data_IF_388427961347
#
_entry.id   IF_388427961347
#
_cell.length_a   1.000
_cell.length_b   1.000
_cell.length_c   1.000
_cell.angle_alpha   90.00
_cell.angle_beta   90.00
_cell.angle_gamma   90.00
#
_symmetry.space_group_name_H-M   'P 1'
#
loop_
_entity.id
_entity.type
_entity.pdbx_description
1 polymer ?
#
# COMPACT_ATOMS: atom_id res chain seq x y z
N UNK A 1 -46.81 26.02 -14.40
CA UNK A 1 -45.35 27.20 -15.62
C UNK A 1 -44.51 26.71 -15.32
N UNK A 2 -43.82 25.39 -16.44
CA UNK A 2 -42.89 25.18 -17.03
C UNK A 2 -42.22 26.42 -17.63
N UNK A 3 -40.91 26.99 -16.82
CA UNK A 3 -40.16 27.12 -17.41
C UNK A 3 -39.35 26.29 -18.42
N UNK A 4 -39.48 26.74 -19.78
CA UNK A 4 -38.76 26.27 -20.61
C UNK A 4 -37.32 26.81 -20.21
N UNK A 5 -36.52 26.08 -20.42
CA UNK A 5 -35.10 26.57 -20.41
C UNK A 5 -34.56 26.73 -21.86
N UNK A 6 -34.05 28.11 -21.82
CA UNK A 6 -33.90 28.94 -23.11
C UNK A 6 -32.56 28.57 -23.81
N UNK A 7 -32.12 27.94 -25.02
CA UNK A 7 -30.89 27.10 -24.53
C UNK A 7 -29.65 28.72 -24.88
N UNK A 8 -29.07 28.15 -23.91
CA UNK A 8 -27.86 29.49 -24.33
C UNK A 8 -27.24 29.88 -25.36
N UNK A 9 -27.39 31.50 -25.71
CA UNK A 9 -26.81 31.81 -26.76
C UNK A 9 -25.27 31.62 -26.98
N UNK A 10 -24.57 31.25 -28.08
CA UNK A 10 -23.23 31.31 -27.60
C UNK A 10 -22.46 32.77 -27.61
N UNK A 11 -21.47 32.92 -26.75
CA UNK A 11 -21.70 34.09 -25.97
C UNK A 11 -21.94 34.91 -24.54
N UNK A 12 -22.73 34.01 -24.02
CA UNK A 12 -23.25 34.36 -22.51
C UNK A 12 -21.89 34.37 -21.79
N UNK A 13 -20.99 35.33 -21.11
CA UNK A 13 -20.28 35.02 -20.64
C UNK A 13 -20.50 34.68 -18.86
N UNK A 14 -22.13 35.06 -18.39
CA UNK A 14 -22.54 33.97 -17.34
C UNK A 14 -22.32 32.80 -17.35
N UNK A 15 -23.11 32.49 -18.77
CA UNK A 15 -23.27 30.69 -18.90
C UNK A 15 -21.24 30.09 -18.86
N UNK A 16 -20.50 30.89 -19.31
CA UNK A 16 -18.76 30.39 -19.36
C UNK A 16 -18.57 30.00 -17.74
N UNK A 17 -18.76 31.55 -17.17
CA UNK A 17 -18.40 31.96 -15.97
C UNK A 17 -18.46 30.18 -15.01
N UNK A 18 -20.25 30.48 -15.09
CA UNK A 18 -20.65 29.47 -14.61
C UNK A 18 -20.04 28.08 -14.60
N UNK A 19 -20.00 27.79 -15.83
CA UNK A 19 -19.26 26.14 -16.31
C UNK A 19 -17.36 26.16 -16.03
N UNK A 20 -16.86 26.78 -15.86
CA UNK A 20 -15.41 27.12 -15.45
C UNK A 20 -15.18 27.15 -13.87
N UNK A 21 -16.10 27.46 -13.34
CA UNK A 21 -16.53 27.41 -11.65
C UNK A 21 -17.03 26.15 -11.06
N UNK A 22 -17.98 25.51 -11.94
CA UNK A 22 -18.51 23.67 -12.07
C UNK A 22 -17.21 22.76 -11.82
N UNK A 23 -16.92 23.53 -13.12
CA UNK A 23 -15.26 22.25 -13.99
C UNK A 23 -14.47 22.16 -12.44
N UNK A 24 -13.74 23.49 -12.30
CA UNK A 24 -12.99 23.75 -10.68
C UNK A 24 -13.46 23.18 -9.87
N UNK A 25 -14.94 23.18 -8.84
CA UNK A 25 -15.27 21.85 -7.91
C UNK A 25 -15.17 20.56 -8.18
N UNK A 26 -15.91 20.59 -9.56
CA UNK A 26 -15.71 19.00 -9.97
C UNK A 26 -14.64 18.22 -9.96
N UNK A 27 -13.33 18.85 -10.54
CA UNK A 27 -12.36 18.29 -10.60
C UNK A 27 -11.50 18.16 -9.12
N UNK A 28 -11.74 19.39 -8.23
CA UNK A 28 -11.66 19.34 -6.56
C UNK A 28 -12.39 18.21 -6.29
N UNK A 29 -13.54 17.74 -6.36
CA UNK A 29 -14.42 16.55 -6.05
C UNK A 29 -13.77 15.62 -6.36
N UNK A 30 -13.56 15.20 -7.41
CA UNK A 30 -12.98 14.15 -7.98
C UNK A 30 -11.89 13.84 -7.42
N UNK A 31 -10.51 14.53 -7.34
CA UNK A 31 -9.33 14.32 -6.46
C UNK A 31 -9.67 14.14 -5.24
N UNK A 32 -10.11 14.48 -4.40
CA UNK A 32 -10.37 14.30 -3.08
C UNK A 32 -11.05 13.10 -2.82
N UNK A 33 -12.01 12.83 -3.68
CA UNK A 33 -12.70 11.57 -3.28
C UNK A 33 -11.69 10.43 -3.69
N UNK A 34 -10.80 10.15 -5.02
CA UNK A 34 -10.16 9.45 -5.03
C UNK A 34 -9.00 9.30 -4.10
N UNK A 35 -8.87 10.29 -3.43
CA UNK A 35 -7.59 10.24 -2.03
C UNK A 35 -8.14 9.49 -0.74
N UNK A 36 -9.49 10.17 -0.96
CA UNK A 36 -10.60 9.57 0.72
C UNK A 36 -10.87 8.04 0.46
N UNK A 37 -10.87 7.54 -0.44
CA UNK A 37 -11.16 6.06 -1.01
C UNK A 37 -9.77 5.52 -0.93
N UNK A 38 -8.62 5.85 -1.28
CA UNK A 38 -7.42 5.01 -0.86
C UNK A 38 -6.98 5.30 0.93
N UNK A 39 -7.14 6.70 1.29
CA UNK A 39 -6.85 6.76 2.89
C UNK A 39 -8.09 5.67 3.30
N UNK A 40 -9.08 5.57 3.45
CA UNK A 40 -9.85 4.62 3.69
C UNK A 40 -9.77 3.40 3.79
N UNK A 41 -9.36 2.75 2.89
CA UNK A 41 -8.66 1.64 2.37
C UNK A 41 -7.38 1.22 2.99
N UNK A 42 -6.83 2.00 3.37
CA UNK A 42 -5.66 1.74 4.45
C UNK A 42 -5.30 2.09 5.47
N UNK A 43 -6.77 2.28 5.92
CA UNK A 43 -7.34 2.55 7.25
C UNK A 43 -6.24 4.05 8.06
N UNK A 44 -6.19 4.84 7.19
CA UNK A 44 -5.81 6.10 7.42
C UNK A 44 -6.63 6.94 8.62
N UNK A 45 -5.95 8.06 9.07
CA UNK A 45 -6.35 8.73 10.02
C UNK A 45 -8.00 9.08 10.44
N UNK A 46 -9.19 8.57 11.56
CA UNK A 46 -10.44 9.22 11.43
C UNK A 46 -10.58 10.66 11.00
N UNK A 47 -9.47 11.03 11.98
CA UNK A 47 -9.75 12.84 11.44
C UNK A 47 -9.22 13.45 10.58
N UNK A 48 -8.46 12.78 9.78
CA UNK A 48 -8.53 13.34 8.64
C UNK A 48 -9.04 13.07 7.45
N UNK A 49 -10.26 11.60 7.40
CA UNK A 49 -10.95 11.36 6.89
C UNK A 49 -12.03 12.10 7.18
N UNK A 50 -12.84 12.58 8.36
CA UNK A 50 -13.98 13.30 8.67
C UNK A 50 -13.25 14.63 8.21
N UNK A 51 -12.41 15.10 8.44
CA UNK A 51 -12.09 16.75 7.79
C UNK A 51 -12.06 16.57 5.85
N UNK A 52 -11.75 15.35 5.16
CA UNK A 52 -12.13 15.12 3.86
C UNK A 52 -13.56 15.11 3.54
N UNK A 53 -14.33 14.68 4.15
CA UNK A 53 -15.89 13.91 4.08
C UNK A 53 -16.29 15.42 4.51
N UNK A 54 -16.45 16.26 5.38
CA UNK A 54 -16.89 17.72 5.17
C UNK A 54 -16.22 18.40 4.64
N UNK A 55 -14.98 18.29 4.08
CA UNK A 55 -14.95 18.99 2.38
C UNK A 55 -15.59 18.52 1.02
N UNK A 56 -15.76 17.16 1.23
CA UNK A 56 -16.51 16.92 0.20
C UNK A 56 -17.83 17.60 -0.06
N UNK A 57 -18.36 17.65 1.40
CA UNK A 57 -19.84 18.28 1.37
C UNK A 57 -19.82 19.71 1.49
N UNK A 58 -18.57 20.34 1.75
CA UNK A 58 -18.83 21.77 1.29
C UNK A 58 -18.66 21.78 -0.41
N UNK A 59 -17.84 21.39 -0.77
CA UNK A 59 -17.83 21.38 -2.26
C UNK A 59 -18.93 20.96 -2.92
N UNK A 60 -19.91 19.59 -2.02
CA UNK A 60 -21.24 19.55 -3.04
C UNK A 60 -21.68 20.99 -2.99
N UNK A 61 -22.24 21.03 -1.80
CA UNK A 61 -22.62 22.84 -1.71
C UNK A 61 -22.75 23.84 -2.35
N UNK A 62 -20.97 23.66 -2.50
CA UNK A 62 -20.92 25.16 -3.39
C UNK A 62 -21.18 24.86 -5.24
N UNK A 63 -21.25 23.59 -5.37
CA UNK A 63 -21.88 23.28 -6.68
C UNK A 63 -23.44 23.86 -6.90
N UNK A 64 -23.70 23.19 -5.73
CA UNK A 64 -25.49 23.83 -5.96
C UNK A 64 -25.72 25.07 -5.90
N UNK A 65 -24.83 26.05 -5.26
CA UNK A 65 -24.99 27.30 -5.38
C UNK A 65 -24.76 28.16 -6.49
N UNK A 66 -23.39 27.78 -6.98
CA UNK A 66 -22.90 28.21 -8.31
C UNK A 66 -24.35 27.91 -9.65
N UNK A 67 -24.76 27.19 -9.42
CA UNK A 67 -25.80 26.36 -10.08
C UNK A 67 -27.30 27.53 -10.41
N UNK A 68 -27.71 28.21 -8.74
CA UNK A 68 -28.77 29.13 -8.81
C UNK A 68 -28.05 30.37 -8.75
N UNK A 69 -26.70 30.70 -8.88
CA UNK A 69 -26.42 32.21 -8.43
C UNK A 69 -26.58 32.94 -9.85
N UNK A 70 -26.97 34.20 -9.70
CA UNK A 70 -27.08 34.64 -10.60
C UNK A 70 -25.44 36.01 -11.25
N UNK A 71 -25.80 36.37 -12.42
CA UNK A 71 -23.83 36.93 -12.77
C UNK A 71 -23.35 37.98 -11.38
N UNK A 72 -23.63 38.94 -10.38
CA UNK A 72 -23.06 39.48 -9.56
C UNK A 72 -22.69 38.26 -8.32
N UNK A 73 -23.75 37.33 -8.05
CA UNK A 73 -22.98 36.49 -6.96
C UNK A 73 -22.32 35.49 -7.63
N UNK A 74 -21.91 34.92 -9.07
CA UNK A 74 -20.99 34.15 -9.28
C UNK A 74 -19.94 35.00 -9.60
N UNK A 75 -19.36 36.19 -9.89
CA UNK A 75 -18.33 37.12 -9.61
C UNK A 75 -17.98 37.26 -7.92
N UNK A 76 -18.61 37.15 -7.16
CA UNK A 76 -18.31 36.59 -5.43
C UNK A 76 -17.94 35.49 -5.12
N UNK A 77 -18.23 34.63 -5.62
CA UNK A 77 -17.86 33.15 -5.70
C UNK A 77 -16.56 32.77 -5.88
N UNK A 78 -16.20 33.46 -7.14
CA UNK A 78 -15.18 33.18 -7.38
C UNK A 78 -13.51 32.61 -6.67
N UNK A 79 -13.51 33.49 -5.38
CA UNK A 79 -12.76 33.44 -4.15
C UNK A 79 -13.02 31.97 -3.37
N UNK A 80 -14.41 32.02 -3.31
CA UNK A 80 -15.04 30.51 -1.61
C UNK A 80 -14.32 29.55 -2.99
N UNK A 81 -14.59 29.04 -4.45
CA UNK A 81 -14.38 28.35 -4.92
C UNK A 81 -12.91 28.27 -5.08
N UNK A 82 -12.16 29.24 -5.13
CA UNK A 82 -10.56 28.75 -5.11
C UNK A 82 -10.12 28.58 -3.87
N UNK A 83 -10.59 29.16 -2.56
CA UNK A 83 -10.41 28.56 -0.95
C UNK A 83 -10.90 26.77 -0.96
N UNK A 84 -11.86 26.81 -0.81
CA UNK A 84 -12.44 25.32 -1.35
C UNK A 84 -11.39 24.43 -1.84
N UNK A 85 -11.26 24.62 -3.13
CA UNK A 85 -10.57 23.95 -4.22
C UNK A 85 -8.66 23.89 -3.22
N UNK A 86 -8.47 24.88 -3.11
CA UNK A 86 -7.49 24.95 -2.54
C UNK A 86 -6.99 24.27 -1.00
N UNK A 87 -8.52 24.35 -0.24
CA UNK A 87 -8.26 23.12 0.84
C UNK A 87 -8.31 21.61 0.71
N UNK A 88 -9.34 21.61 -0.82
CA UNK A 88 -9.66 20.31 -1.07
C UNK A 88 -8.20 19.51 -1.39
N UNK A 89 -7.27 20.67 -2.44
CA UNK A 89 -6.46 19.81 -2.96
C UNK A 89 -5.06 19.87 -1.79
N UNK A 90 -4.98 20.75 -0.47
CA UNK A 90 -4.17 20.50 0.91
C UNK A 90 -4.52 19.27 1.30
N UNK A 91 -5.59 19.25 1.37
CA UNK A 91 -6.14 17.43 1.93
C UNK A 91 -5.83 16.41 1.17
N UNK A 92 -6.02 16.48 -0.05
CA UNK A 92 -5.52 15.61 -0.81
C UNK A 92 -3.83 14.94 -0.76
N UNK A 93 -3.41 16.11 -0.62
CA UNK A 93 -1.88 15.83 -0.66
C UNK A 93 -1.66 15.19 0.74
N UNK A 94 -1.96 15.94 1.91
CA UNK A 94 -2.12 15.51 3.15
C UNK A 94 -2.38 13.48 3.26
N UNK A 95 -3.61 13.10 2.45
CA UNK A 95 -3.96 11.87 2.36
C UNK A 95 -3.09 11.14 1.89
N UNK A 96 -2.19 11.49 0.62
CA UNK A 96 -1.43 10.76 -0.32
C UNK A 96 0.06 10.97 0.81
N UNK A 97 0.49 11.56 1.17
CA UNK A 97 1.90 11.77 2.32
C UNK A 97 1.47 10.76 3.05
N UNK A 98 0.35 10.34 4.15
CA UNK A 98 -0.41 9.36 4.79
C UNK A 98 -0.37 7.75 4.20
N UNK A 99 -0.79 7.61 3.15
CA UNK A 99 -0.61 6.74 2.41
C UNK A 99 0.73 6.33 1.73
N UNK A 100 1.75 6.77 1.46
CA UNK A 100 2.61 7.06 1.24
C UNK A 100 3.68 6.24 2.86
N UNK A 101 3.61 6.48 3.17
CA UNK A 101 3.77 6.14 5.11
C UNK A 101 3.59 5.16 5.77
N UNK A 102 2.17 4.32 5.37
CA UNK A 102 1.92 2.96 5.33
C UNK A 102 2.75 2.21 4.66
N UNK A 103 2.74 2.63 2.85
CA UNK A 103 3.37 1.19 2.32
C UNK A 103 4.58 1.06 2.62
N UNK A 104 5.07 2.41 2.77
CA UNK A 104 6.92 2.21 3.27
C UNK A 104 7.19 1.50 4.66
N UNK A 105 6.44 1.43 5.69
CA UNK A 105 5.90 0.72 7.17
C UNK A 105 6.37 -0.87 6.36
N UNK A 106 5.10 -1.42 5.95
CA UNK A 106 4.54 -2.62 5.12
C UNK A 106 6.01 -2.92 4.54
N UNK A 107 6.48 -2.34 3.66
CA UNK A 107 7.48 -2.99 3.32
C UNK A 107 8.64 -3.25 3.85
N UNK A 108 8.97 -2.05 5.08
CA UNK A 108 10.33 -2.40 5.67
C UNK A 108 9.85 -3.59 6.85
N UNK A 109 8.64 -3.60 7.84
CA UNK A 109 8.20 -4.90 8.06
C UNK A 109 8.35 -6.01 7.85
N UNK A 110 8.21 -6.39 5.96
CA UNK A 110 7.78 -7.31 5.06
C UNK A 110 9.74 -7.73 5.00
N UNK A 111 10.52 -6.77 4.77
CA UNK A 111 11.67 -7.01 4.53
C UNK A 111 12.61 -7.67 5.65
N UNK A 112 12.10 -7.44 7.01
CA UNK A 112 12.75 -7.65 8.18
C UNK A 112 12.27 -9.15 8.92
N UNK A 113 10.51 -9.73 8.06
CA UNK A 113 10.13 -10.81 8.59
C UNK A 113 10.51 -11.54 7.14
N UNK A 114 11.11 -11.14 6.44
CA UNK A 114 12.30 -12.26 5.48
C UNK A 114 13.17 -12.71 5.68
N UNK A 115 14.11 -11.46 6.20
CA UNK A 115 15.25 -11.89 6.76
C UNK A 115 15.25 -12.79 7.98
N UNK A 116 14.40 -12.24 9.14
CA UNK A 116 14.17 -13.59 10.07
C UNK A 116 13.82 -14.61 9.69
N UNK A 117 13.03 -15.13 9.07
CA UNK A 117 12.70 -16.33 8.25
C UNK A 117 14.28 -16.97 7.85
N UNK A 118 14.51 -16.08 7.16
CA UNK A 118 16.18 -16.62 6.35
C UNK A 118 16.99 -17.39 7.25
N UNK A 119 17.50 -16.47 8.31
CA UNK A 119 17.99 -16.24 9.12
C UNK A 119 17.55 -18.07 9.88
N UNK A 120 16.17 -18.37 10.11
CA UNK A 120 15.76 -19.10 10.67
C UNK A 120 16.39 -20.58 10.08
N UNK A 121 16.17 -20.39 8.35
CA UNK A 121 16.31 -21.31 7.79
C UNK A 121 17.76 -21.65 7.42
N UNK A 122 18.34 -20.71 7.85
CA UNK A 122 20.28 -21.12 7.34
C UNK A 122 20.37 -21.81 8.70
N UNK A 123 20.22 -21.23 9.78
CA UNK A 123 20.42 -21.95 11.15
C UNK A 123 19.93 -23.87 10.96
N UNK A 124 18.81 -23.41 11.23
CA UNK A 124 18.12 -24.90 10.23
C UNK A 124 18.93 -25.87 9.64
N UNK A 125 19.37 -25.20 8.53
CA UNK A 125 20.32 -26.35 7.50
C UNK A 125 21.82 -26.48 7.95
N UNK A 126 22.10 -25.37 8.76
CA UNK A 126 23.52 -25.55 9.27
C UNK A 126 23.26 -26.74 10.24
N UNK A 127 22.23 -26.45 11.45
CA UNK A 127 22.28 -27.65 12.61
C UNK A 127 21.44 -28.88 12.28
N UNK A 128 21.06 -29.12 10.96
CA UNK A 128 20.43 -30.08 10.85
C UNK A 128 20.99 -30.68 9.40
N UNK A 129 21.48 -30.55 8.65
CA UNK A 129 22.16 -31.03 7.60
C UNK A 129 24.13 -31.34 7.75
N UNK A 130 24.23 -30.08 8.31
CA UNK A 130 25.70 -29.86 8.34
C UNK A 130 26.68 -30.64 10.10
N UNK A 131 25.85 -30.52 10.78
CA UNK A 131 25.77 -30.68 12.40
C UNK A 131 25.50 -31.93 12.84
N UNK A 132 24.30 -32.25 11.67
CA UNK A 132 23.28 -33.76 11.98
C UNK A 132 23.19 -33.70 13.54
N UNK A 133 22.42 -32.69 14.03
CA UNK A 133 22.01 -32.53 15.29
C UNK A 133 20.63 -33.37 15.85
N UNK A 134 20.01 -34.07 14.85
CA UNK A 134 19.03 -35.24 15.30
C UNK A 134 19.27 -35.90 14.63
N UNK A 135 20.76 -36.53 13.76
CA UNK A 135 21.46 -38.24 13.65
C UNK A 135 21.18 -39.26 14.54
N UNK A 136 21.62 -38.77 15.95
CA UNK A 136 21.61 -40.04 16.96
C UNK A 136 20.16 -40.00 17.80
N UNK A 137 19.12 -39.51 17.17
CA UNK A 137 18.13 -39.88 17.82
C UNK A 137 17.26 -40.79 16.51
N UNK A 138 17.73 -40.53 15.60
CA UNK A 138 16.95 -41.13 14.36
C UNK A 138 17.17 -42.74 14.73
N UNK A 139 15.90 -43.08 14.41
CA UNK A 139 15.58 -44.61 14.48
C UNK A 139 14.71 -44.95 12.93
N UNK A 140 15.11 -45.77 12.41
CA UNK A 140 14.66 -46.63 11.14
C UNK A 140 14.14 -48.07 11.10
N UNK A 141 13.33 -48.62 11.18
CA UNK A 141 12.66 -49.98 11.14
C UNK A 141 13.52 -51.04 10.28
N UNK A 142 14.18 -50.87 8.72
CA UNK A 142 15.25 -51.04 8.16
C UNK A 142 15.76 -49.96 7.84
N UNK A 143 17.15 -50.68 6.79
CA UNK A 143 17.85 -49.83 5.87
C UNK A 143 17.56 -49.60 4.66
N UNK A 144 16.53 -50.57 4.55
CA UNK A 144 15.55 -49.53 3.09
C UNK A 144 14.69 -48.40 3.08
N UNK A 145 14.38 -48.13 4.66
CA UNK A 145 13.35 -46.83 5.20
C UNK A 145 14.46 -45.99 4.92
N UNK A 146 15.52 -46.02 5.49
CA UNK A 146 16.58 -45.15 6.33
C UNK A 146 17.40 -44.53 4.90
N UNK A 147 17.66 -45.55 3.31
CA UNK A 147 17.72 -45.08 2.29
C UNK A 147 16.56 -44.13 1.68
N UNK A 148 15.63 -44.74 1.76
CA UNK A 148 14.94 -43.86 1.17
C UNK A 148 14.61 -42.28 1.97
N UNK A 149 14.62 -42.38 3.06
CA UNK A 149 14.97 -41.00 4.07
C UNK A 149 15.85 -39.96 3.90
N UNK A 150 17.30 -40.63 3.32
CA UNK A 150 17.94 -39.77 3.16
C UNK A 150 18.36 -39.04 1.66
N UNK A 151 17.25 -40.08 0.88
CA UNK A 151 17.34 -40.09 -0.39
C UNK A 151 16.13 -38.46 -0.55
N UNK A 152 15.25 -38.23 0.43
CA UNK A 152 14.10 -37.37 0.73
C UNK A 152 15.04 -36.24 1.52
N UNK A 153 15.82 -36.21 2.39
CA UNK A 153 16.30 -35.52 3.08
C UNK A 153 17.53 -34.58 2.22
N UNK A 154 18.21 -34.90 1.07
CA UNK A 154 18.72 -34.62 0.20
C UNK A 154 18.18 -33.76 -0.73
N UNK A 155 17.22 -34.22 -1.09
CA UNK A 155 16.20 -33.76 -2.15
C UNK A 155 15.67 -32.65 -1.50
N UNK A 156 15.27 -32.23 0.17
CA UNK A 156 14.78 -31.12 0.49
C UNK A 156 15.78 -30.00 0.60
N UNK A 157 16.65 -30.43 0.64
CA UNK A 157 18.14 -29.85 1.24
C UNK A 157 18.02 -28.89 0.05
N UNK A 158 18.30 -29.59 -1.32
CA UNK A 158 18.49 -28.81 -2.63
C UNK A 158 17.75 -27.77 -2.92
N UNK A 159 15.98 -28.19 -2.11
CA UNK A 159 14.91 -27.31 -2.63
C UNK A 159 15.00 -26.19 -1.95
N UNK A 160 15.05 -26.35 -0.80
CA UNK A 160 15.61 -25.05 0.15
C UNK A 160 16.74 -24.21 -0.17
N UNK A 161 17.82 -24.51 -0.91
CA UNK A 161 18.56 -23.73 -0.93
C UNK A 161 18.09 -23.32 -2.55
N UNK A 162 17.60 -23.90 -3.55
CA UNK A 162 16.52 -23.49 -4.60
C UNK A 162 16.19 -22.09 -4.10
N UNK A 163 15.44 -22.42 -2.74
CA UNK A 163 14.13 -21.51 -2.65
C UNK A 163 14.89 -20.32 -2.09
N UNK A 164 16.09 -20.36 -1.67
CA UNK A 164 16.90 -19.39 -0.68
C UNK A 164 17.49 -18.31 -1.90
N UNK A 165 18.01 -19.13 -3.22
CA UNK A 165 18.69 -18.55 -3.91
C UNK A 165 17.78 -17.33 -4.64
N UNK A 166 16.58 -17.30 -5.09
CA UNK A 166 15.40 -16.60 -5.21
C UNK A 166 15.83 -15.46 -4.17
N UNK A 167 15.74 -14.86 -3.60
CA UNK A 167 15.83 -14.49 -2.66
C UNK A 167 14.94 -13.14 -2.45
N UNK A 168 13.78 -13.53 -2.49
CA UNK A 168 12.25 -13.21 -2.42
C UNK A 168 11.76 -13.29 -1.28
N UNK A 169 10.73 -13.02 -0.76
CA UNK A 169 10.05 -13.15 0.37
C UNK A 169 9.52 -14.33 0.22
N UNK A 170 8.95 -14.93 -0.97
CA UNK A 170 8.27 -16.04 -1.60
C UNK A 170 9.01 -16.90 -1.42
N UNK A 171 10.27 -16.85 -2.20
CA UNK A 171 11.38 -17.76 -1.59
C UNK A 171 11.62 -17.93 -0.09
N UNK A 172 12.16 -17.23 0.72
CA UNK A 172 12.15 -17.33 2.33
C UNK A 172 10.82 -18.00 2.78
N UNK A 173 9.81 -17.57 2.21
CA UNK A 173 8.62 -18.76 3.16
C UNK A 173 8.45 -19.89 2.49
N UNK A 174 8.82 -20.39 1.13
CA UNK A 174 8.84 -21.54 0.85
C UNK A 174 9.87 -22.69 1.28
N UNK A 175 11.36 -21.97 1.88
CA UNK A 175 12.54 -22.46 2.39
C UNK A 175 12.18 -22.75 3.48
N UNK A 176 11.35 -22.07 4.47
CA UNK A 176 10.92 -21.88 5.42
C UNK A 176 9.75 -23.19 5.76
N UNK A 177 8.54 -23.08 4.69
CA UNK A 177 7.60 -24.39 4.51
C UNK A 177 8.49 -25.73 4.65
N UNK A 178 9.56 -25.87 3.37
CA UNK A 178 10.16 -27.55 3.42
C UNK A 178 10.92 -27.46 4.51
N UNK A 179 11.85 -26.75 5.30
CA UNK A 179 12.54 -26.92 6.55
C UNK A 179 11.69 -27.28 7.60
N UNK A 180 10.04 -26.97 7.76
CA UNK A 180 9.48 -27.19 8.86
C UNK A 180 8.68 -28.85 8.02
N UNK A 181 8.61 -29.16 6.93
CA UNK A 181 8.36 -30.55 6.39
C UNK A 181 9.54 -31.24 6.68
N UNK A 182 10.74 -30.58 6.62
CA UNK A 182 11.68 -31.84 6.72
C UNK A 182 11.83 -32.45 8.57
N UNK A 183 11.50 -31.18 9.59
CA UNK A 183 11.93 -31.37 11.05
C UNK A 183 10.39 -32.29 10.90
N UNK A 184 9.54 -32.34 10.53
CA UNK A 184 8.27 -33.01 10.77
C UNK A 184 8.51 -34.19 10.69
N UNK A 185 9.09 -34.49 9.10
CA UNK A 185 9.51 -35.94 8.85
C UNK A 185 10.55 -36.36 9.69
N UNK A 186 11.64 -35.97 10.35
CA UNK A 186 12.80 -36.00 11.18
C UNK A 186 11.94 -36.71 12.42
N UNK A 187 10.82 -36.08 13.04
CA UNK A 187 10.18 -36.51 13.91
C UNK A 187 9.58 -37.53 13.64
N UNK A 188 8.85 -38.15 12.75
CA UNK A 188 7.96 -39.14 12.67
C UNK A 188 9.41 -40.34 12.80
N UNK A 189 10.85 -40.23 12.70
CA UNK A 189 11.87 -41.45 12.53
C UNK A 189 12.39 -40.59 14.09
N UNK A 190 11.87 -40.54 14.72
CA UNK A 190 12.26 -39.92 16.27
C UNK A 190 13.70 -38.76 16.65
N UNK A 191 13.40 -38.06 15.64
CA UNK A 191 13.88 -36.91 15.94
C UNK A 191 13.49 -36.47 17.10
N UNK A 192 12.15 -36.05 17.67
CA UNK A 192 11.49 -35.19 18.70
C UNK A 192 11.72 -35.42 20.02
N UNK A 193 12.95 -36.67 19.56
CA UNK A 193 13.39 -37.17 21.75
C UNK A 193 14.60 -36.02 21.84
N UNK A 194 15.07 -35.26 20.83
CA UNK A 194 15.98 -34.13 21.23
C UNK A 194 15.39 -33.12 21.72
N UNK A 195 16.36 -32.66 22.59
CA UNK A 195 15.49 -31.35 23.53
C UNK A 195 15.47 -30.05 22.57
N UNK A 196 16.60 -30.46 21.60
CA UNK A 196 16.05 -29.13 20.63
C UNK A 196 15.45 -28.99 19.65
N UNK A 197 14.44 -30.31 19.39
CA UNK A 197 13.56 -30.71 18.44
C UNK A 197 12.23 -29.48 18.09
N UNK A 198 11.72 -29.63 19.78
CA UNK A 198 10.53 -28.60 19.74
C UNK A 198 10.78 -27.30 20.29
N UNK A 199 12.03 -26.82 20.03
CA UNK A 199 12.17 -25.07 20.16
C UNK A 199 12.80 -25.23 18.29
N UNK A 200 13.50 -25.63 17.91
CA UNK A 200 13.75 -25.68 16.89
C UNK A 200 12.16 -25.16 15.62
N UNK A 201 11.39 -26.78 15.86
CA UNK A 201 10.10 -26.76 15.15
C UNK A 201 9.08 -25.40 15.98
N UNK A 202 9.46 -24.80 16.91
CA UNK A 202 8.41 -23.72 17.39
C UNK A 202 8.88 -22.73 16.61
N UNK A 203 10.26 -22.18 16.17
CA UNK A 203 11.00 -21.33 16.45
C UNK A 203 10.37 -20.85 14.89
N UNK A 204 10.63 -22.34 14.12
CA UNK A 204 10.52 -22.15 12.42
C UNK A 204 8.96 -21.69 11.98
N UNK A 205 7.91 -21.95 12.84
CA UNK A 205 6.47 -22.17 12.63
C UNK A 205 6.23 -20.47 12.87
N UNK A 206 6.50 -19.98 14.09
CA UNK A 206 6.70 -18.97 14.41
C UNK A 206 7.18 -17.64 13.15
N UNK A 207 8.45 -18.25 12.73
CA UNK A 207 9.08 -17.30 11.71
C UNK A 207 8.35 -17.04 10.50
N UNK A 208 7.60 -18.70 10.08
CA UNK A 208 6.50 -18.81 8.97
C UNK A 208 5.56 -17.94 8.75
N UNK A 209 5.00 -17.94 9.93
CA UNK A 209 3.55 -17.29 10.55
C UNK A 209 3.69 -15.99 10.34
N UNK A 210 4.71 -15.40 10.58
CA UNK A 210 5.16 -13.83 10.72
C UNK A 210 5.45 -13.28 9.15
N UNK A 211 6.36 -14.26 8.62
CA UNK A 211 6.25 -13.89 7.46
C UNK A 211 5.21 -14.14 6.47
N UNK A 212 4.40 -14.69 6.51
CA UNK A 212 2.77 -15.27 5.85
C UNK A 212 1.94 -13.92 5.81
N UNK A 213 1.90 -13.70 7.41
CA UNK A 213 0.98 -12.76 7.60
C UNK A 213 1.44 -10.74 6.73
N UNK A 214 2.64 -10.60 7.42
CA UNK A 214 3.25 -9.76 6.56
C UNK A 214 3.15 -9.57 4.60
N UNK A 215 3.32 -11.04 4.48
CA UNK A 215 2.85 -11.08 2.86
C UNK A 215 1.59 -10.66 2.63
N UNK A 216 0.79 -11.43 3.37
CA UNK A 216 -0.74 -10.63 3.39
C UNK A 216 -1.35 -9.96 3.27
N UNK A 217 -0.90 -8.70 4.54
CA UNK A 217 -0.61 -7.53 4.86
C UNK A 217 -0.13 -6.63 3.50
N UNK A 218 0.94 -7.07 3.28
CA UNK A 218 1.62 -6.57 2.20
C UNK A 218 0.98 -6.47 0.74
N UNK A 219 0.64 -7.87 0.34
CA UNK A 219 -0.45 -7.93 -0.57
C UNK A 219 -1.82 -6.95 -0.75
N UNK A 220 -2.79 -6.34 0.21
CA UNK A 220 -4.02 -5.54 0.68
C UNK A 220 -3.30 -4.13 0.76
N UNK A 221 -2.29 -4.15 1.07
CA UNK A 221 -1.62 -2.31 1.05
C UNK A 221 -1.29 -2.05 -0.19
N UNK A 222 -1.06 -2.86 -1.43
CA UNK A 222 -0.66 -2.87 -2.59
C UNK A 222 -2.05 -2.52 -3.66
N UNK A 223 -3.08 -2.69 -3.00
CA UNK A 223 -4.45 -2.87 -3.90
C UNK A 223 -4.45 -3.69 -5.24
N UNK A 224 -3.63 -4.83 -5.09
CA UNK A 224 -3.84 -5.72 -5.86
C UNK A 224 -5.12 -6.27 -5.55
N UNK A 225 -6.29 -6.27 -6.47
CA UNK A 225 -7.43 -6.58 -6.43
C UNK A 225 -7.64 -8.23 -6.55
N UNK A 226 -7.96 -8.81 -5.24
CA UNK A 226 -8.48 -9.98 -4.69
C UNK A 226 -9.08 -10.89 -6.19
N UNK A 227 -8.11 -12.13 -6.58
CA UNK A 227 -8.53 -12.70 -7.79
C UNK A 227 -9.68 -12.84 -7.48
N UNK A 228 -10.43 -12.67 -8.36
CA UNK A 228 -11.68 -12.81 -8.34
C UNK A 228 -11.88 -14.25 -9.01
N UNK A 229 -12.17 -15.02 -7.35
CA UNK A 229 -13.37 -16.38 -7.99
C UNK A 229 -14.10 -16.12 -9.42
N UNK A 230 -13.57 -16.77 -10.00
CA UNK A 230 -14.63 -17.15 -11.74
C UNK A 230 -15.92 -17.18 -10.58
N UNK A 231 -16.53 -16.06 -11.65
CA UNK A 231 -17.94 -15.94 -11.22
C UNK A 231 -18.08 -16.49 -12.42
N UNK A 232 -19.46 -17.67 -12.91
CA UNK A 232 -19.89 -18.07 -13.96
C UNK A 232 -20.00 -16.98 -15.12
N UNK A 233 -19.65 -16.79 -16.21
CA UNK A 233 -20.21 -16.02 -17.34
C UNK A 233 -21.90 -16.31 -17.06
N UNK A 234 -22.72 -15.22 -16.69
CA UNK A 234 -23.92 -14.89 -16.98
C UNK A 234 -23.91 -13.96 -18.09
N UNK A 235 -24.45 -14.46 -19.32
CA UNK A 235 -25.63 -13.88 -20.41
C UNK A 235 -24.86 -13.34 -21.31
N UNK A 236 -24.21 -13.16 -22.24
CA UNK A 236 -24.37 -12.32 -23.50
C UNK A 236 -25.42 -11.62 -23.78
N UNK A 237 -25.79 -10.48 -23.36
CA UNK A 237 -26.57 -9.63 -24.15
C UNK A 237 -25.83 -7.90 -24.09
N UNK A 238 -25.02 -7.52 -24.98
CA UNK A 238 -24.73 -6.53 -24.87
C UNK A 238 -25.29 -5.76 -25.52
N UNK A 239 -25.97 -4.82 -25.56
CA UNK A 239 -26.55 -3.35 -26.35
C UNK A 239 -25.53 -2.76 -27.27
N UNK A 240 -25.22 -2.81 -28.57
CA UNK A 240 -24.17 -2.14 -29.16
C UNK A 240 -24.60 -0.47 -29.30
N UNK A 241 -23.72 0.65 -28.49
CA UNK A 241 -24.48 1.66 -28.82
C UNK A 241 -23.43 3.16 -28.26
N UNK A 242 -22.52 3.35 -29.16
CA UNK A 242 -22.45 4.96 -29.01
C UNK A 242 -20.70 5.29 -28.40
N UNK A 243 -19.66 5.09 -28.91
CA UNK A 243 -18.67 5.66 -28.58
C UNK A 243 -18.69 7.56 -28.95
N UNK A 244 -18.70 8.30 -27.53
CA UNK A 244 -18.91 9.68 -27.78
C UNK A 244 -17.28 9.95 -27.63
N UNK A 245 -16.49 10.44 -28.85
CA UNK A 245 -15.27 10.38 -28.82
C UNK A 245 -15.52 12.09 -28.92
N UNK A 246 -14.47 12.59 -27.63
CA UNK A 246 -14.01 13.57 -27.38
C UNK A 246 -13.76 14.93 -28.43
N UNK A 247 -14.12 16.28 -28.39
CA UNK A 247 -13.48 16.83 -29.51
C UNK A 247 -12.04 16.80 -29.36
N UNK A 248 -11.42 17.24 -30.64
CA UNK A 248 -9.03 17.12 -29.86
C UNK A 248 -9.19 18.48 -29.38
N UNK A 249 -10.35 19.82 -29.19
CA UNK A 249 -10.33 21.10 -28.72
C UNK A 249 -9.67 21.24 -27.36
N UNK A 250 -10.34 20.47 -26.63
CA UNK A 250 -10.42 20.43 -25.21
C UNK A 250 -8.91 19.87 -24.32
N UNK A 251 -7.87 18.67 -25.29
CA UNK A 251 -6.80 18.48 -25.15
C UNK A 251 -5.51 19.49 -25.72
N UNK A 252 -6.05 20.41 -26.33
CA UNK A 252 -4.91 21.48 -26.61
C UNK A 252 -5.46 22.58 -25.10
N UNK A 253 -6.17 22.68 -25.02
CA UNK A 253 -6.43 23.84 -23.48
C UNK A 253 -5.44 22.96 -22.08
N UNK A 254 -5.54 22.05 -22.03
CA UNK A 254 -4.96 21.63 -20.93
C UNK A 254 -3.18 21.39 -20.77
N UNK A 255 -2.56 21.37 -21.99
CA UNK A 255 -1.04 22.20 -22.39
C UNK A 255 -0.45 23.07 -21.63
N UNK A 256 -1.26 24.38 -21.44
CA UNK A 256 -0.41 25.61 -20.95
C UNK A 256 -0.80 25.96 -19.51
N UNK A 257 -0.80 25.39 -18.74
CA UNK A 257 -0.67 25.42 -17.20
C UNK A 257 1.12 25.48 -16.90
N UNK A 258 1.48 26.74 -17.10
CA UNK A 258 3.17 26.89 -16.79
C UNK A 258 3.13 27.03 -15.24
N UNK A 259 3.79 26.22 -14.69
CA UNK A 259 3.69 26.53 -12.97
C UNK A 259 4.79 27.21 -13.15
N UNK A 260 4.57 28.01 -12.53
CA UNK A 260 5.71 29.28 -12.45
C UNK A 260 6.25 28.73 -10.89
N UNK A 261 7.72 28.54 -11.01
CA UNK A 261 8.54 28.30 -9.96
C UNK A 261 8.63 29.87 -9.34
N UNK A 262 8.05 29.94 -7.95
CA UNK A 262 7.87 30.67 -7.70
C UNK A 262 9.35 31.03 -6.35
N UNK A 263 10.81 30.54 -6.99
CA UNK A 263 11.93 30.64 -5.81
C UNK A 263 11.96 31.98 -4.94
N UNK A 264 12.58 31.65 -3.73
CA UNK A 264 12.74 33.09 -2.76
C UNK A 264 11.98 33.47 -1.58
N UNK A 265 11.98 32.90 -0.10
CA UNK A 265 12.15 33.77 0.75
C UNK A 265 12.75 32.87 1.71
N UNK A 266 13.80 33.75 1.74
CA UNK A 266 14.84 33.60 2.80
C UNK A 266 14.37 33.66 4.18
N UNK A 267 14.62 32.99 5.11
CA UNK A 267 14.64 32.79 6.19
C UNK A 267 15.87 32.21 7.41
N UNK A 268 16.44 33.59 7.54
CA UNK A 268 18.04 32.86 8.60
C UNK A 268 17.76 32.33 9.60
N UNK A 269 18.26 31.40 9.72
CA UNK A 269 18.06 31.17 11.08
C UNK A 269 20.22 31.15 11.76
N UNK A 270 19.92 32.03 12.81
CA UNK A 270 21.03 32.40 13.42
C UNK A 270 21.96 31.10 14.33
N UNK A 271 23.46 31.30 14.26
CA UNK A 271 23.90 29.99 14.38
C UNK A 271 23.65 30.44 16.42
N UNK A 272 23.13 28.84 16.38
CA UNK A 272 22.77 29.08 18.31
C UNK A 272 24.26 28.27 18.75
N UNK A 273 25.09 29.03 19.54
CA UNK A 273 25.92 29.12 20.87
C UNK A 273 25.83 28.16 21.60
N UNK A 274 26.49 27.34 21.40
CA UNK A 274 26.66 26.19 22.78
C UNK A 274 27.25 26.47 23.85
N UNK A 275 26.69 26.25 24.87
CA UNK A 275 27.95 26.86 25.95
C UNK A 275 29.12 25.60 26.21
N UNK A 276 29.74 26.48 26.40
CA UNK A 276 31.09 25.35 26.66
C UNK A 276 30.89 24.67 27.91
N UNK A 277 31.78 23.38 28.25
CA UNK A 277 32.06 23.30 29.93
C UNK A 277 32.36 23.63 30.87
N UNK A 278 31.86 23.65 32.20
CA UNK A 278 32.96 24.21 33.11
C UNK A 278 33.71 23.54 33.79
N UNK A 279 34.37 24.30 34.30
CA UNK A 279 35.82 23.38 34.54
C UNK A 279 35.74 22.79 36.16
N UNK A 280 36.24 21.33 36.16
CA UNK A 280 36.26 20.61 37.21
C UNK A 280 37.63 21.00 38.05
N UNK A 281 37.00 21.50 39.15
CA UNK A 281 37.30 21.50 40.60
C UNK A 281 37.87 20.55 41.38
N UNK A 282 39.06 20.21 41.29
CA UNK A 282 40.30 19.43 41.77
C UNK A 282 39.80 19.50 43.78
N UNK A 283 40.11 18.08 43.76
CA UNK A 283 39.99 17.90 45.11
C UNK A 283 41.44 16.61 45.40
#
# INVERSE_FOLDING_TARGET
MTVEGRPAKPGDPEASLRENLAAQVSAAQSELSANLIELRSQGGDPALIGQADAQLGALLALKSQIERAGSGALATMGTRVAACVATATTLAQHAQAASSGVAARAATELGSASEAARAKVTSFVTDFYERKIFDPYLEFSSEAEKEAYREREAARRKAIEEAQALRTPQGDLRAANLAIEQLEDAGTHGADRSPEYGSMLNGMKQSRQSLAAQLQQHSQSRGEPAPHSEADPIGADAPKGSAVGFPPDVIAALGRVQVAEALHADHGLAPSRSPGPAPTRAI
#
